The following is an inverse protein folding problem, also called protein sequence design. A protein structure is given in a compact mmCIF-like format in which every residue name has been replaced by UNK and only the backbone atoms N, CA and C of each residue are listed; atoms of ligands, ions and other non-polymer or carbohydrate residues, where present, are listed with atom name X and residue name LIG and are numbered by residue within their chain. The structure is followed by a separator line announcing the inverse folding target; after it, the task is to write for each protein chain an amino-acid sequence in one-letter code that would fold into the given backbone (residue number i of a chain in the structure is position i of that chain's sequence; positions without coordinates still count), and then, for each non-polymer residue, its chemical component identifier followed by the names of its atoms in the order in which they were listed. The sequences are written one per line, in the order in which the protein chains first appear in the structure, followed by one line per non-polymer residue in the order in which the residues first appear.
data_IF_963430053797
#
_entry.id   IF_963430053797
#
_cell.length_a   1.000
_cell.length_b   1.000
_cell.length_c   1.000
_cell.angle_alpha   90.00
_cell.angle_beta   90.00
_cell.angle_gamma   90.00
#
_symmetry.space_group_name_H-M   'P 1'
#
loop_
_entity.id
_entity.type
_entity.pdbx_description
1 polymer ?
#
# COMPACT_ATOMS: atom_id res chain seq x y z
N UNK A 1 -31.66 -26.92 20.65
CA UNK A 1 -31.06 -25.89 19.57
C UNK A 1 -29.75 -25.73 20.51
N UNK A 2 -28.63 -27.06 19.70
CA UNK A 2 -27.22 -26.32 20.10
C UNK A 2 -26.93 -24.89 19.56
N UNK A 3 -26.15 -24.20 20.37
CA UNK A 3 -26.08 -22.91 19.24
C UNK A 3 -24.60 -23.43 18.54
N UNK A 4 -25.40 -22.84 17.48
CA UNK A 4 -23.67 -22.89 16.22
C UNK A 4 -22.56 -22.33 16.72
N UNK A 5 -21.15 -23.21 16.31
CA UNK A 5 -19.79 -23.00 17.60
C UNK A 5 -19.63 -21.54 17.12
N UNK A 6 -19.83 -20.29 16.06
CA UNK A 6 -19.93 -19.54 14.99
C UNK A 6 -20.42 -18.22 16.04
N UNK A 7 -20.96 -18.45 17.30
CA UNK A 7 -22.17 -17.43 17.63
C UNK A 7 -20.79 -16.24 19.22
N UNK A 8 -20.15 -16.63 19.17
CA UNK A 8 -18.93 -16.29 19.83
C UNK A 8 -18.34 -15.24 19.41
N UNK A 9 -18.29 -15.07 18.33
CA UNK A 9 -17.86 -13.70 17.56
C UNK A 9 -18.86 -12.56 18.07
N UNK A 10 -18.15 -11.47 18.39
CA UNK A 10 -18.78 -9.88 18.53
C UNK A 10 -19.43 -8.88 17.86
N UNK A 11 -18.35 -9.21 16.78
CA UNK A 11 -18.46 -8.49 15.24
C UNK A 11 -18.38 -9.60 13.91
N UNK A 12 -18.98 -10.28 13.57
CA UNK A 12 -18.87 -10.52 12.56
C UNK A 12 -18.36 -10.69 11.33
N UNK A 13 -19.02 -9.06 10.94
CA UNK A 13 -18.83 -8.45 9.99
C UNK A 13 -17.12 -8.12 9.50
N UNK A 14 -16.49 -7.60 10.90
CA UNK A 14 -15.16 -7.98 10.97
C UNK A 14 -14.27 -9.01 10.47
N UNK A 15 -14.78 -10.00 11.13
CA UNK A 15 -14.37 -11.39 11.32
C UNK A 15 -14.11 -11.86 9.68
N UNK A 16 -15.65 -11.66 8.73
CA UNK A 16 -15.39 -11.66 7.68
C UNK A 16 -14.91 -11.15 7.09
N UNK A 17 -14.57 -9.95 6.92
CA UNK A 17 -13.64 -9.12 6.80
C UNK A 17 -11.85 -9.15 6.97
N UNK A 18 -11.65 -9.93 7.87
CA UNK A 18 -10.49 -9.92 8.35
C UNK A 18 -10.14 -11.68 7.23
N UNK A 19 -11.07 -12.33 7.34
CA UNK A 19 -10.78 -13.77 6.61
C UNK A 19 -10.65 -13.70 5.34
N UNK A 20 -11.61 -12.97 4.78
CA UNK A 20 -11.49 -12.63 3.12
C UNK A 20 -9.75 -11.76 2.42
N UNK A 21 -9.70 -10.59 3.50
CA UNK A 21 -8.12 -9.90 3.50
C UNK A 21 -7.15 -10.80 3.37
N UNK A 22 -7.41 -11.79 4.75
CA UNK A 22 -6.15 -13.20 4.98
C UNK A 22 -5.90 -14.04 3.85
N UNK A 23 -7.17 -14.29 3.09
CA UNK A 23 -7.13 -15.32 1.77
C UNK A 23 -6.87 -14.41 0.37
N UNK A 24 -6.84 -12.88 0.68
CA UNK A 24 -6.12 -12.56 -0.39
C UNK A 24 -4.59 -11.71 0.03
N UNK A 25 -4.40 -11.80 1.13
CA UNK A 25 -2.78 -11.58 1.30
C UNK A 25 -2.15 -12.98 0.79
N UNK A 26 -2.65 -13.93 1.37
CA UNK A 26 -1.64 -15.71 0.80
C UNK A 26 -1.93 -15.52 -0.50
N UNK A 27 -2.60 -15.52 -1.47
CA UNK A 27 -2.55 -15.44 -2.88
C UNK A 27 -1.59 -14.72 -3.21
N UNK A 28 -1.33 -13.67 -2.87
CA UNK A 28 -0.86 -12.30 -3.31
C UNK A 28 0.68 -12.48 -3.12
N UNK A 29 0.86 -13.23 -1.71
CA UNK A 29 2.56 -13.99 -1.28
C UNK A 29 2.99 -14.54 -2.08
N UNK A 30 1.75 -15.80 -2.73
CA UNK A 30 2.26 -16.96 -3.54
C UNK A 30 2.64 -16.20 -5.05
N UNK A 31 1.58 -14.96 -5.31
CA UNK A 31 2.33 -14.50 -6.82
C UNK A 31 3.37 -13.83 -6.90
N UNK A 32 3.76 -13.44 -5.44
CA UNK A 32 4.65 -12.51 -5.35
C UNK A 32 5.83 -13.39 -5.96
N UNK A 33 6.06 -13.73 -4.67
CA UNK A 33 7.21 -15.31 -4.16
C UNK A 33 7.38 -15.76 -5.91
N UNK A 34 6.45 -15.99 -6.83
CA UNK A 34 6.87 -16.48 -8.22
C UNK A 34 7.23 -15.75 -9.16
N UNK A 35 6.65 -14.44 -8.60
CA UNK A 35 6.74 -13.37 -10.02
C UNK A 35 8.52 -12.86 -9.87
N UNK A 36 8.77 -13.04 -8.38
CA UNK A 36 10.24 -12.15 -8.24
C UNK A 36 11.90 -13.35 -8.15
N UNK A 37 11.42 -14.67 -8.39
CA UNK A 37 12.07 -15.63 -8.67
C UNK A 37 13.04 -15.11 -9.91
N UNK A 38 12.01 -15.02 -10.63
CA UNK A 38 12.51 -14.75 -12.29
C UNK A 38 13.30 -13.75 -12.57
N UNK A 39 13.66 -12.86 -11.37
CA UNK A 39 14.57 -11.69 -11.42
C UNK A 39 15.66 -11.77 -10.34
N UNK A 40 16.02 -13.47 -9.71
CA UNK A 40 17.25 -13.56 -8.66
C UNK A 40 16.29 -12.55 -7.60
N UNK A 41 15.57 -12.35 -7.23
CA UNK A 41 14.76 -11.23 -6.34
C UNK A 41 14.24 -12.43 -5.12
N UNK A 42 14.22 -11.36 -3.96
CA UNK A 42 13.32 -12.10 -2.75
C UNK A 42 12.21 -11.62 -2.23
N UNK A 43 10.99 -12.22 -2.17
CA UNK A 43 10.01 -11.89 -1.71
C UNK A 43 9.81 -12.27 -0.06
N UNK A 44 10.23 -10.76 1.36
CA UNK A 44 9.88 -10.99 2.53
C UNK A 44 8.84 -10.65 3.10
N UNK A 45 8.32 -11.10 3.83
CA UNK A 45 6.61 -11.37 4.64
C UNK A 45 7.14 -11.30 6.03
N UNK A 46 8.39 -11.32 6.44
CA UNK A 46 8.85 -11.56 7.58
C UNK A 46 10.33 -11.18 7.98
N UNK A 47 10.72 -11.00 9.35
CA UNK A 47 12.46 -10.99 9.42
C UNK A 47 13.76 -12.03 9.21
N UNK A 48 14.34 -12.12 8.28
CA UNK A 48 15.15 -13.35 8.43
C UNK A 48 16.18 -13.35 9.97
N UNK A 49 15.96 -12.72 10.55
CA UNK A 49 16.35 -12.69 11.96
C UNK A 49 15.47 -13.58 13.16
N UNK A 50 15.82 -14.52 13.32
CA UNK A 50 15.57 -14.78 15.15
C UNK A 50 15.16 -13.90 15.82
N UNK A 51 13.94 -14.23 16.94
CA UNK A 51 13.63 -13.49 17.99
C UNK A 51 15.26 -13.97 18.67
N UNK A 52 15.09 -13.13 20.46
CA UNK A 52 15.95 -13.28 20.99
C UNK A 52 15.58 -14.81 21.46
N UNK A 53 14.59 -15.26 21.80
CA UNK A 53 13.58 -16.53 21.79
C UNK A 53 14.28 -17.82 20.95
N UNK A 54 15.11 -17.78 19.94
CA UNK A 54 15.60 -18.36 18.62
C UNK A 54 14.59 -18.40 18.10
N UNK A 55 12.59 -18.31 18.02
CA UNK A 55 12.05 -18.43 16.73
C UNK A 55 11.83 -17.28 15.52
N UNK A 56 11.17 -17.64 14.45
CA UNK A 56 11.35 -16.57 13.30
C UNK A 56 10.38 -15.55 13.49
N UNK A 57 11.19 -14.66 13.50
CA UNK A 57 10.22 -12.96 13.97
C UNK A 57 9.12 -13.40 12.67
N UNK A 58 7.91 -12.23 13.37
CA UNK A 58 6.78 -12.91 13.11
C UNK A 58 6.40 -11.28 12.17
N UNK A 59 7.13 -10.38 12.74
CA UNK A 59 7.25 -8.57 11.66
C UNK A 59 8.12 -8.65 10.46
N UNK A 60 8.04 -7.84 9.57
CA UNK A 60 8.94 -7.36 8.93
C UNK A 60 8.93 -5.92 9.01
N UNK A 61 9.68 -5.54 10.19
CA UNK A 61 10.29 -4.23 10.70
C UNK A 61 11.61 -4.00 10.02
N UNK A 62 11.28 -2.36 9.25
CA UNK A 62 12.24 -1.62 8.89
C UNK A 62 12.34 -0.41 9.72
N UNK A 63 13.13 -0.02 9.41
CA UNK A 63 13.65 1.37 10.36
C UNK A 63 13.59 2.68 9.18
N UNK A 64 13.57 4.11 9.62
CA UNK A 64 13.70 5.20 9.60
C UNK A 64 15.36 5.65 9.38
N UNK A 65 15.91 6.64 9.41
CA UNK A 65 16.88 7.59 9.83
C UNK A 65 17.18 7.50 11.09
N UNK A 66 16.36 8.14 11.76
CA UNK A 66 16.01 8.11 13.36
C UNK A 66 15.69 6.91 14.00
N UNK A 67 15.75 5.88 13.50
CA UNK A 67 15.38 4.45 14.08
C UNK A 67 13.94 4.27 14.58
N UNK A 68 13.12 5.17 13.95
CA UNK A 68 11.93 4.36 14.11
C UNK A 68 11.20 3.05 13.48
N UNK A 69 10.69 2.32 13.72
CA UNK A 69 10.05 0.98 13.18
C UNK A 69 9.29 1.07 12.69
N UNK A 70 9.10 0.22 11.60
CA UNK A 70 7.73 0.18 10.55
C UNK A 70 7.57 -0.81 10.39
N UNK A 71 5.82 -1.54 10.55
CA UNK A 71 5.65 -2.84 10.07
C UNK A 71 5.35 -3.21 9.01
N UNK A 72 6.31 -3.88 8.08
CA UNK A 72 5.50 -4.03 6.46
C UNK A 72 5.48 -5.42 6.06
N UNK A 73 4.01 -5.06 5.57
CA UNK A 73 3.08 -6.57 4.84
C UNK A 73 4.30 -6.90 4.25
N UNK A 74 4.72 -6.34 2.87
CA UNK A 74 6.05 -7.26 2.79
C UNK A 74 7.12 -6.54 1.89
N UNK A 75 8.04 -6.86 1.90
CA UNK A 75 9.43 -6.12 0.73
C UNK A 75 9.94 -7.13 -0.36
N UNK A 76 10.52 -6.58 -1.45
CA UNK A 76 11.26 -7.47 -2.04
C UNK A 76 12.15 -6.81 -2.45
N UNK A 77 13.34 -7.74 -1.79
CA UNK A 77 15.09 -7.47 -1.82
C UNK A 77 15.71 -7.76 -3.29
N UNK A 78 16.93 -7.16 -3.38
CA UNK A 78 18.00 -8.11 -4.33
C UNK A 78 18.54 -8.97 -3.30
N UNK A 79 19.77 -10.26 -4.14
CA UNK A 79 20.26 -11.15 -3.76
C UNK A 79 21.41 -10.64 -2.48
N UNK A 80 21.66 -9.12 -2.44
CA UNK A 80 22.08 -8.63 -1.19
C UNK A 80 21.19 -7.98 0.21
N UNK A 81 20.12 -8.55 -0.30
CA UNK A 81 18.92 -7.83 1.26
C UNK A 81 18.91 -6.33 1.11
N UNK A 82 18.98 -5.93 0.46
CA UNK A 82 18.72 -4.50 0.03
C UNK A 82 17.27 -4.52 -0.83
N UNK A 83 16.60 -3.36 0.11
CA UNK A 83 15.17 -3.50 -0.70
C UNK A 83 14.69 -2.81 -1.52
N UNK A 84 14.15 -3.15 -2.36
CA UNK A 84 13.77 -2.60 -3.85
C UNK A 84 12.42 -2.26 -4.26
N UNK A 85 11.49 -3.06 -3.29
CA UNK A 85 9.90 -2.25 -3.93
C UNK A 85 9.07 -2.64 -2.26
N UNK A 86 8.51 -1.71 -1.80
CA UNK A 86 7.62 -1.95 -0.45
C UNK A 86 6.05 -2.23 -0.95
N UNK A 87 5.94 -3.08 -0.19
CA UNK A 87 4.62 -3.47 -0.81
C UNK A 87 3.57 -3.69 0.52
N UNK A 88 2.41 -2.97 0.45
CA UNK A 88 1.45 -3.24 1.83
C UNK A 88 0.06 -3.71 1.12
N UNK A 89 -0.68 -4.17 1.80
CA UNK A 89 -2.17 -4.87 1.37
C UNK A 89 -2.83 -4.23 2.40
N UNK A 90 -4.62 -3.71 1.81
CA UNK A 90 -4.85 -3.43 3.10
C UNK A 90 -6.41 -3.61 2.56
N UNK A 91 -7.13 -4.42 2.88
CA UNK A 91 -8.49 -4.56 3.27
C UNK A 91 -9.60 -3.23 3.86
N UNK A 92 -10.30 -2.48 3.17
CA UNK A 92 -11.45 -1.88 3.72
C UNK A 92 -12.67 -1.83 3.45
N UNK A 93 -13.44 -2.93 4.08
CA UNK A 93 -15.34 -2.85 4.01
C UNK A 93 -15.48 -1.44 3.70
N UNK A 94 -15.35 -0.67 4.81
CA UNK A 94 -16.05 0.85 5.13
C UNK A 94 -15.22 1.96 5.34
N UNK A 95 -15.26 2.70 4.44
CA UNK A 95 -14.37 3.90 4.10
C UNK A 95 -14.09 4.31 5.08
N UNK A 96 -14.70 4.44 6.76
CA UNK A 96 -14.62 5.44 7.83
C UNK A 96 -13.34 5.56 8.30
N UNK A 97 -12.42 4.52 7.52
CA UNK A 97 -11.23 4.15 8.33
C UNK A 97 -10.00 4.21 6.66
N UNK A 98 -10.11 4.58 5.82
CA UNK A 98 -9.53 4.82 4.83
C UNK A 98 -8.27 6.18 4.79
N UNK A 99 -9.06 7.17 5.41
CA UNK A 99 -7.92 8.21 5.87
C UNK A 99 -6.77 7.94 6.37
N UNK A 100 -7.07 7.26 7.41
CA UNK A 100 -5.97 6.57 8.58
C UNK A 100 -5.58 5.75 8.22
N UNK A 101 -5.82 4.71 7.42
CA UNK A 101 -4.88 3.58 7.06
C UNK A 101 -3.68 3.72 5.52
N UNK A 102 -4.89 4.97 4.64
CA UNK A 102 -4.06 5.14 3.58
C UNK A 102 -2.75 6.21 4.09
N UNK A 103 -2.96 7.42 5.01
CA UNK A 103 -1.88 8.16 6.00
C UNK A 103 -0.91 7.22 6.33
N UNK A 104 -1.57 6.20 7.25
CA UNK A 104 -0.10 4.85 7.46
C UNK A 104 0.76 4.80 6.70
N UNK A 105 0.25 4.54 5.61
CA UNK A 105 0.95 3.83 4.49
C UNK A 105 1.99 4.81 3.59
N UNK A 106 1.23 6.31 3.39
CA UNK A 106 2.10 7.33 2.91
C UNK A 106 3.62 7.84 3.77
N UNK A 107 2.66 7.55 5.65
CA UNK A 107 4.04 8.29 6.04
C UNK A 107 5.38 6.69 6.32
N UNK A 108 5.25 5.65 6.51
CA UNK A 108 5.85 4.44 6.80
C UNK A 108 6.55 4.12 5.35
N UNK A 109 5.95 4.31 4.43
CA UNK A 109 6.14 3.88 3.12
C UNK A 109 7.65 4.94 2.92
N UNK A 110 7.37 6.29 2.77
CA UNK A 110 8.02 8.30 2.60
C UNK A 110 9.40 7.86 3.66
N UNK A 111 8.92 7.50 5.11
CA UNK A 111 10.45 7.39 5.89
C UNK A 111 11.00 6.23 5.28
N UNK A 112 10.58 5.04 5.28
CA UNK A 112 11.63 4.24 4.78
C UNK A 112 12.38 4.56 3.65
N UNK A 113 11.69 5.12 2.25
CA UNK A 113 12.71 5.27 1.53
C UNK A 113 13.63 6.41 1.81
N UNK A 114 13.06 7.29 2.80
CA UNK A 114 14.74 8.28 3.15
C UNK A 114 16.10 7.24 3.22
N UNK A 115 15.69 6.30 4.16
CA UNK A 115 16.39 5.36 4.39
C UNK A 115 17.13 4.77 3.54
N UNK A 116 16.55 3.91 3.12
CA UNK A 116 16.79 3.03 2.13
C UNK A 116 16.98 3.27 0.34
N UNK A 117 18.27 4.24 -0.14
CA UNK A 117 17.86 4.58 -1.03
C UNK A 117 17.88 3.50 -2.09
N UNK A 118 18.02 1.92 -1.81
CA UNK A 118 17.76 1.32 -3.26
C UNK A 118 16.19 0.89 -3.12
N UNK A 119 15.66 1.11 -2.76
CA UNK A 119 14.06 0.96 -2.99
C UNK A 119 13.45 2.08 -4.46
N UNK A 120 13.34 1.40 -5.42
CA UNK A 120 12.70 1.97 -6.66
C UNK A 120 11.31 2.75 -6.61
N UNK A 121 10.50 1.73 -5.84
CA UNK A 121 8.92 1.61 -5.75
C UNK A 121 8.64 1.43 -4.25
N UNK A 122 7.12 2.24 -3.89
CA UNK A 122 5.83 1.87 -3.10
C UNK A 122 4.63 1.31 -3.87
N UNK A 123 4.42 0.22 -3.51
CA UNK A 123 3.13 -0.12 -4.17
C UNK A 123 2.30 -0.73 -3.00
N UNK A 124 0.76 0.08 -3.05
CA UNK A 124 -0.11 -0.60 -2.12
C UNK A 124 -1.29 -1.15 -2.84
N UNK A 125 -1.81 -2.39 -2.70
CA UNK A 125 -2.88 -3.36 -2.91
C UNK A 125 -4.20 -2.86 -2.04
N UNK A 126 -5.07 -2.34 -2.57
CA UNK A 126 -5.81 -1.79 -2.07
C UNK A 126 -7.69 -2.47 -2.39
N UNK A 127 -7.97 -3.78 -1.57
CA UNK A 127 -8.95 -4.30 -1.65
C UNK A 127 -9.89 -3.80 -0.56
N UNK A 128 -11.69 -3.52 -1.84
CA UNK A 128 -13.04 -2.95 -1.19
C UNK A 128 -12.69 -1.81 -0.91
N UNK A 129 -13.35 -0.87 -0.41
CA UNK A 129 -14.45 0.38 -0.60
C UNK A 129 -13.47 1.70 -0.03
N UNK A 130 -12.54 2.16 -0.98
CA UNK A 130 -11.69 3.09 -1.33
C UNK A 130 -12.50 4.57 -1.73
N UNK A 131 -11.83 5.53 -1.08
CA UNK A 131 -12.00 7.19 -1.39
C UNK A 131 -11.41 7.54 -2.35
N UNK A 132 -11.88 7.84 -2.92
CA UNK A 132 -11.49 9.07 -4.20
C UNK A 132 -10.11 9.89 -3.38
N UNK A 133 -10.22 10.72 -2.15
CA UNK A 133 -9.28 11.40 -1.50
C UNK A 133 -8.09 10.65 -0.90
N UNK A 134 -8.70 9.52 -0.88
CA UNK A 134 -7.60 8.51 0.11
C UNK A 134 -6.62 8.17 -0.96
N UNK A 135 -7.11 7.43 -2.36
CA UNK A 135 -6.47 7.38 -3.29
C UNK A 135 -5.53 8.12 -3.63
N UNK A 136 -5.95 9.56 -4.29
CA UNK A 136 -5.28 10.59 -4.59
C UNK A 136 -3.93 11.11 -3.82
N UNK A 137 -4.43 11.00 -2.40
CA UNK A 137 -3.24 11.36 -1.07
C UNK A 137 -2.67 9.96 -1.27
N UNK A 138 -2.48 9.10 -1.37
CA UNK A 138 -1.27 7.92 -1.81
C UNK A 138 -0.67 8.01 -3.70
N UNK A 139 -1.67 8.61 -4.09
CA UNK A 139 -0.84 9.00 -4.89
C UNK A 139 0.01 9.63 -5.09
N UNK A 140 0.09 10.98 -4.53
CA UNK A 140 1.12 11.99 -4.14
C UNK A 140 1.78 11.94 -3.20
N UNK A 141 1.94 10.65 -2.74
CA UNK A 141 3.43 10.22 -2.05
C UNK A 141 3.93 9.27 -2.90
N UNK A 142 3.57 9.14 -4.29
CA UNK A 142 4.34 8.47 -5.02
C UNK A 142 4.13 7.02 -4.59
N UNK A 143 2.97 6.40 -4.55
CA UNK A 143 2.21 5.17 -3.88
C UNK A 143 1.82 4.75 -5.23
N UNK A 144 2.42 3.82 -6.04
CA UNK A 144 1.51 2.81 -7.10
C UNK A 144 0.27 2.12 -6.38
N UNK A 145 -0.55 2.07 -7.02
CA UNK A 145 -2.31 1.78 -6.36
C UNK A 145 -2.40 0.45 -6.93
N UNK A 146 -3.06 -0.67 -6.86
CA UNK A 146 -3.61 -1.81 -7.42
C UNK A 146 -4.56 -1.66 -6.82
N UNK A 147 -5.78 -1.60 -7.34
CA UNK A 147 -7.32 -1.97 -6.65
C UNK A 147 -8.00 -2.77 -6.82
N UNK A 148 -8.70 -3.40 -6.01
CA UNK A 148 -9.86 -4.64 -6.19
C UNK A 148 -11.01 -3.89 -5.59
N UNK A 149 -11.83 -3.84 -6.22
CA UNK A 149 -13.15 -2.86 -5.92
C UNK A 149 -14.06 -3.75 -5.17
N UNK A 150 -14.76 -3.20 -4.00
CA UNK A 150 -15.62 -3.74 -3.39
C UNK A 150 -16.94 -4.23 -4.07
N UNK A 151 -17.32 -4.15 -5.22
CA UNK A 151 -18.72 -5.23 -5.72
C UNK A 151 -18.07 -5.94 -6.34
N UNK A 152 -16.72 -6.00 -6.58
CA UNK A 152 -15.75 -7.12 -7.48
C UNK A 152 -16.14 -8.23 -6.37
N UNK A 153 -15.60 -8.02 -4.98
CA UNK A 153 -15.79 -8.77 -4.10
C UNK A 153 -16.54 -9.39 -3.71
N UNK A 154 -17.82 -8.57 -3.53
CA UNK A 154 -19.20 -8.63 -3.33
C UNK A 154 -19.42 -9.85 -4.27
N UNK A 155 -19.78 -9.34 -5.86
CA UNK A 155 -20.19 -10.70 -6.77
C UNK A 155 -19.35 -11.83 -6.78
N UNK A 156 -18.01 -11.64 -6.33
CA UNK A 156 -17.16 -13.26 -6.22
C UNK A 156 -17.72 -13.97 -5.11
N UNK A 157 -18.04 -13.08 -4.06
CA UNK A 157 -18.88 -14.18 -2.58
C UNK A 157 -20.12 -14.62 -2.60
N UNK A 158 -20.81 -13.77 -3.53
CA UNK A 158 -22.60 -14.42 -4.32
C UNK A 158 -22.03 -15.56 -4.66
N UNK A 159 -20.99 -15.96 -5.42
CA UNK A 159 -21.13 -17.53 -6.70
C UNK A 159 -20.73 -18.79 -5.34
N UNK A 160 -20.41 -18.50 -4.17
CA UNK A 160 -20.19 -19.22 -3.16
C UNK A 160 -21.72 -18.98 -1.89
N UNK A 161 -22.38 -18.45 -2.43
CA UNK A 161 -23.84 -18.22 -1.68
C UNK A 161 -23.66 -17.05 -0.12
N UNK A 162 -22.54 -16.17 -0.45
CA UNK A 162 -22.66 -15.38 0.45
C UNK A 162 -22.80 -14.30 0.45
N UNK A 163 -23.87 -13.52 0.35
CA UNK A 163 -24.19 -12.39 0.08
C UNK A 163 -22.93 -11.62 1.01
N UNK A 164 -22.76 -10.37 0.55
CA UNK A 164 -21.84 -9.73 0.97
C UNK A 164 -22.66 -7.83 1.00
N UNK A 165 -23.19 -7.70 0.61
CA UNK A 165 -24.33 -6.20 0.92
C UNK A 165 -25.26 -5.88 2.24
N UNK A 166 -24.13 -5.90 2.76
CA UNK A 166 -25.37 -4.98 3.90
C UNK A 166 -24.47 -3.79 4.85
N UNK A 167 -25.01 -3.50 5.58
CA UNK A 167 -24.90 -1.91 6.05
C UNK A 167 -24.45 -2.96 7.58
N UNK A 168 -23.77 -1.81 8.51
CA UNK A 168 -22.92 -1.93 9.70
C UNK A 168 -23.90 -2.51 10.69
N UNK A 169 -25.37 -1.81 10.54
CA UNK A 169 -26.24 -2.32 11.26
C UNK A 169 -26.89 -3.67 11.49
N UNK A 170 -26.64 -4.44 10.46
CA UNK A 170 -27.52 -5.25 9.37
C UNK A 170 -26.45 -6.88 10.40
N UNK A 171 -26.72 -7.06 11.66
CA UNK A 171 -26.07 -8.05 12.27
C UNK A 171 -26.71 -9.03 11.59
N UNK A 172 -27.86 -9.68 11.41
CA UNK A 172 -28.34 -10.94 11.28
C UNK A 172 -27.41 -11.58 9.95
N UNK A 173 -27.47 -10.25 8.70
CA UNK A 173 -26.88 -10.73 7.19
C UNK A 173 -25.40 -11.28 7.41
N UNK A 174 -24.46 -10.31 8.67
CA UNK A 174 -22.94 -10.21 8.71
C UNK A 174 -22.92 -12.08 9.43
N UNK A 175 -23.61 -12.35 10.43
CA UNK A 175 -23.71 -13.55 11.07
C UNK A 175 -23.90 -14.90 10.49
N UNK A 176 -24.98 -14.81 9.29
CA UNK A 176 -25.31 -15.66 7.63
C UNK A 176 -24.16 -15.77 7.16
N UNK A 177 -23.84 -14.47 6.21
CA UNK A 177 -22.47 -14.73 5.81
C UNK A 177 -21.45 -15.26 6.63
N UNK A 178 -20.76 -15.10 7.55
CA UNK A 178 -19.93 -15.18 8.56
C UNK A 178 -20.20 -16.98 8.45
N UNK A 179 -20.80 -17.50 9.10
CA UNK A 179 -21.30 -19.14 9.37
C UNK A 179 -20.76 -19.52 7.81
N UNK A 180 -21.48 -19.27 6.56
CA UNK A 180 -21.23 -19.67 5.19
C UNK A 180 -19.88 -19.20 4.87
N UNK A 181 -19.27 -18.43 5.29
CA UNK A 181 -17.51 -18.84 5.03
C UNK A 181 -16.94 -19.61 5.39
N UNK A 182 -17.53 -19.72 7.01
CA UNK A 182 -16.79 -20.51 7.72
C UNK A 182 -17.18 -22.44 7.05
N UNK A 183 -17.92 -22.40 6.70
CA UNK A 183 -18.07 -23.63 6.13
C UNK A 183 -17.98 -24.21 4.57
N UNK A 184 -17.23 -22.96 4.10
CA UNK A 184 -16.36 -23.02 2.68
C UNK A 184 -15.06 -24.10 2.87
N UNK A 185 -14.62 -24.65 2.46
CA UNK A 185 -13.56 -25.66 2.58
C UNK A 185 -12.16 -24.70 2.28
N UNK A 186 -10.85 -24.76 2.16
CA UNK A 186 -9.85 -24.65 2.33
C UNK A 186 -9.42 -24.08 1.58
N UNK A 187 -9.82 -24.46 0.00
CA UNK A 187 -9.49 -24.72 -1.20
C UNK A 187 -10.54 -23.46 -1.79
N UNK A 188 -11.51 -23.91 -1.63
CA UNK A 188 -12.73 -22.61 -1.77
C UNK A 188 -12.06 -21.10 -0.96
N UNK A 189 -11.86 -21.31 0.03
CA UNK A 189 -11.55 -19.87 0.58
C UNK A 189 -9.88 -19.46 -0.13
N UNK A 190 -9.31 -20.59 -0.22
CA UNK A 190 -7.91 -20.22 -1.17
C UNK A 190 -8.32 -19.53 -2.52
N UNK A 191 -9.15 -20.02 -3.21
CA UNK A 191 -9.43 -19.86 -4.38
C UNK A 191 -10.21 -18.31 -4.93
N UNK A 192 -11.32 -18.09 -3.21
CA UNK A 192 -11.71 -16.64 -3.40
C UNK A 192 -10.52 -15.71 -3.43
N UNK A 193 -9.37 -15.86 -2.20
CA UNK A 193 -7.98 -15.21 -2.72
C UNK A 193 -7.53 -15.04 -4.24
N UNK A 194 -7.19 -16.04 -4.72
CA UNK A 194 -6.57 -16.04 -6.21
C UNK A 194 -7.76 -15.32 -7.39
N UNK A 195 -8.93 -15.33 -7.21
CA UNK A 195 -9.84 -14.80 -7.50
C UNK A 195 -9.94 -13.31 -7.78
N UNK A 196 -9.63 -13.02 -6.49
CA UNK A 196 -9.78 -10.93 -6.00
C UNK A 196 -8.22 -10.55 -6.50
N UNK A 197 -7.11 -11.73 -6.45
CA UNK A 197 -6.09 -11.48 -6.77
C UNK A 197 -6.10 -11.30 -8.21
N UNK A 198 -6.21 -11.95 -8.99
CA UNK A 198 -6.85 -12.37 -10.90
C UNK A 198 -7.21 -11.29 -11.41
N UNK A 199 -7.89 -9.98 -10.72
CA UNK A 199 -7.85 -8.71 -11.20
C UNK A 199 -6.66 -7.22 -11.43
N UNK A 200 -6.00 -7.59 -10.63
CA UNK A 200 -5.05 -6.46 -10.88
C UNK A 200 -3.37 -7.54 -11.13
N UNK A 201 -3.77 -8.81 -11.29
CA UNK A 201 -2.40 -9.65 -11.54
C UNK A 201 -1.54 -9.22 -12.67
N UNK A 202 -2.05 -9.33 -13.68
CA UNK A 202 -1.48 -8.74 -15.20
C UNK A 202 -0.45 -7.57 -15.13
N UNK A 203 -1.35 -6.64 -14.58
CA UNK A 203 -0.39 -5.15 -14.13
C UNK A 203 0.30 -5.02 -13.26
N UNK A 204 0.13 -5.97 -11.81
CA UNK A 204 0.78 -5.88 -10.62
C UNK A 204 2.18 -6.59 -11.40
N UNK A 205 2.37 -7.81 -12.24
CA UNK A 205 3.71 -8.25 -12.55
C UNK A 205 4.33 -7.92 -13.37
N UNK A 206 4.05 -7.12 -14.47
CA UNK A 206 4.26 -6.28 -15.11
C UNK A 206 5.05 -4.80 -14.74
N UNK A 207 4.35 -4.31 -13.65
CA UNK A 207 5.36 -3.31 -13.07
C UNK A 207 5.71 -3.91 -12.06
N UNK A 208 6.20 -4.86 -11.72
CA UNK A 208 6.98 -5.66 -10.51
C UNK A 208 8.30 -6.04 -11.59
N UNK A 209 7.98 -6.64 -12.55
CA UNK A 209 9.15 -6.88 -13.46
C UNK A 209 9.80 -5.83 -14.37
N UNK A 210 9.22 -4.38 -14.71
CA UNK A 210 9.52 -3.24 -14.84
C UNK A 210 10.61 -2.65 -13.99
N UNK A 211 9.96 -2.52 -12.27
CA UNK A 211 11.03 -2.09 -11.70
C UNK A 211 12.50 -3.03 -11.11
N UNK A 212 12.24 -4.33 -11.42
CA UNK A 212 13.38 -5.99 -11.20
C UNK A 212 14.14 -5.89 -12.57
N UNK A 213 13.55 -5.03 -13.81
CA UNK A 213 14.42 -5.49 -14.68
C UNK A 213 15.79 -4.51 -14.72
N UNK A 214 16.87 -4.65 -14.78
CA UNK A 214 18.44 -3.99 -14.46
C UNK A 214 18.88 -3.52 -16.01
N UNK A 215 18.33 -4.50 -16.59
CA UNK A 215 18.47 -4.12 -18.22
C UNK A 215 18.20 -2.55 -18.77
N UNK A 216 17.33 -2.32 -18.24
CA UNK A 216 16.86 -0.76 -18.36
C UNK A 216 17.99 0.53 -17.89
N UNK A 217 18.31 1.31 -18.77
CA UNK A 217 18.65 2.21 -18.47
C UNK A 217 18.11 3.50 -17.10
N UNK A 218 19.40 3.61 -16.06
CA UNK A 218 18.55 4.85 -15.81
C UNK A 218 18.63 6.29 -15.54
N UNK A 219 17.54 6.58 -15.58
CA UNK A 219 17.43 8.59 -16.17
C UNK A 219 16.90 8.78 -15.47
N UNK A 220 17.03 10.16 -15.92
CA UNK A 220 16.87 11.27 -14.03
C UNK A 220 15.68 11.72 -14.84
N UNK A 221 14.57 11.66 -14.38
CA UNK A 221 13.19 12.13 -14.48
C UNK A 221 12.81 13.67 -14.34
N UNK A 222 13.06 13.73 -13.20
CA UNK A 222 12.99 14.77 -12.44
C UNK A 222 14.00 14.98 -11.12
N UNK A 223 14.41 16.62 -11.18
CA UNK A 223 15.23 17.07 -10.41
C UNK A 223 14.38 18.31 -9.10
N UNK A 224 14.15 17.88 -7.92
CA UNK A 224 13.09 18.66 -6.51
C UNK A 224 14.35 19.57 -5.44
N UNK A 225 14.36 20.75 -5.58
CA UNK A 225 15.14 21.66 -5.11
C UNK A 225 14.25 22.31 -3.90
N UNK A 226 14.64 21.74 -2.58
CA UNK A 226 14.17 22.63 -1.57
C UNK A 226 14.88 23.60 -0.88
N UNK A 227 13.98 24.89 -0.93
CA UNK A 227 14.85 25.79 -0.47
C UNK A 227 14.28 26.01 1.06
N UNK A 228 15.08 26.23 2.07
CA UNK A 228 14.68 26.48 3.54
C UNK A 228 15.28 27.62 4.19
N UNK A 229 14.06 28.59 4.57
CA UNK A 229 14.25 30.06 5.38
C UNK A 229 14.70 29.83 6.43
N UNK A 230 15.57 30.63 6.92
CA UNK A 230 15.98 30.82 8.35
C UNK A 230 14.43 30.87 9.21
N UNK A 231 13.30 30.86 8.64
CA UNK A 231 12.27 31.61 9.52
C UNK A 231 11.31 30.16 9.09
N UNK A 232 11.51 29.14 8.41
CA UNK A 232 10.83 27.88 8.32
C UNK A 232 10.11 27.96 7.50
N UNK A 233 10.13 28.69 6.50
CA UNK A 233 9.00 28.59 5.07
C UNK A 233 10.10 27.89 3.77
N UNK A 234 8.90 27.31 3.68
CA UNK A 234 9.69 25.94 2.61
C UNK A 234 9.16 26.38 1.23
N UNK A 235 10.18 26.54 0.46
CA UNK A 235 9.37 26.59 -1.17
C UNK A 235 10.12 25.01 -2.38
N UNK A 236 9.63 24.79 -2.93
CA UNK A 236 9.25 23.22 -3.51
C UNK A 236 9.43 23.96 -5.04
N UNK A 237 10.49 23.59 -5.66
CA UNK A 237 10.88 23.75 -7.08
C UNK A 237 11.22 22.24 -7.86
N UNK A 238 10.19 22.14 -9.12
CA UNK A 238 10.39 20.76 -9.45
C UNK A 238 10.95 21.33 -10.99
N UNK A 239 11.95 20.07 -11.25
CA UNK A 239 13.02 20.64 -12.82
C UNK A 239 12.96 19.18 -13.65
N UNK A 240 12.75 19.78 -15.41
CA UNK A 240 12.73 18.45 -15.98
C UNK A 240 14.18 17.79 -16.16
N UNK A 241 15.37 18.71 -15.95
CA UNK A 241 16.67 18.76 -16.33
C UNK A 241 17.35 18.61 -15.27
N UNK A 242 18.73 18.36 -15.15
CA UNK A 242 19.72 18.62 -14.02
C UNK A 242 20.21 19.60 -14.25
N UNK A 243 20.15 20.14 -15.97
CA UNK A 243 20.39 21.62 -16.50
C UNK A 243 19.91 22.57 -15.71
N UNK A 244 18.85 22.44 -15.73
CA UNK A 244 17.56 23.47 -15.18
C UNK A 244 17.71 23.79 -13.99
N UNK A 245 18.18 22.72 -13.24
CA UNK A 245 17.94 22.92 -12.20
C UNK A 245 19.38 23.39 -11.63
N UNK A 246 20.54 23.40 -11.82
CA UNK A 246 22.04 23.89 -11.76
C UNK A 246 21.89 25.47 -12.20
N UNK A 247 20.75 25.64 -13.87
CA UNK A 247 21.03 27.09 -13.82
C UNK A 247 19.96 28.01 -12.99
N UNK A 248 18.83 27.18 -11.92
CA UNK A 248 18.16 27.87 -11.02
C UNK A 248 19.12 28.18 -10.19
N UNK A 249 20.07 27.10 -8.95
CA UNK A 249 20.51 27.25 -8.14
C UNK A 249 21.72 28.17 -8.80
N UNK A 250 22.20 28.72 -10.03
CA UNK A 250 23.40 29.59 -9.70
C UNK A 250 22.57 30.78 -10.22
N UNK A 251 21.47 31.19 -9.97
CA UNK A 251 20.75 32.54 -9.57
C UNK A 251 21.00 33.11 -8.49
N UNK A 252 21.38 34.75 -8.62
CA UNK A 252 21.56 35.50 -7.37
C UNK A 252 19.73 35.83 -7.08
N UNK A 253 19.96 35.93 -5.76
CA UNK A 253 18.76 36.26 -5.09
C UNK A 253 17.38 35.47 -4.96
N UNK A 254 17.90 33.98 -4.53
CA UNK A 254 16.62 33.07 -3.89
C UNK A 254 16.12 33.12 -2.83
N UNK A 255 16.56 34.24 -1.93
CA UNK A 255 15.84 34.34 -1.07
C UNK A 255 14.79 35.72 -1.37
N UNK A 256 14.35 36.12 -2.29
CA UNK A 256 13.42 37.14 -2.98
C UNK A 256 12.32 35.98 -3.29
N UNK A 257 12.13 34.40 -3.50
CA UNK A 257 11.47 33.54 -3.81
C UNK A 257 10.55 33.44 -2.40
N UNK A 258 11.00 33.95 -1.42
CA UNK A 258 10.17 33.62 -0.17
C UNK A 258 9.31 35.01 0.16
N UNK A 259 9.76 36.21 -0.08
CA UNK A 259 8.68 37.50 -0.14
C UNK A 259 8.10 38.22 -1.24
N UNK A 260 8.14 36.87 -2.32
CA UNK A 260 6.84 37.23 -3.41
C UNK A 260 5.65 36.28 -3.07
N UNK A 261 4.86 37.37 -3.18
CA UNK A 261 2.92 37.21 -2.51
C UNK A 261 2.22 36.32 -3.95
N UNK A 262 2.93 35.02 -3.91
CA UNK A 262 2.44 34.13 -4.81
C UNK A 262 2.24 32.93 -3.60
N UNK A 263 1.60 33.45 -2.23
CA UNK A 263 1.06 32.50 -1.24
C UNK A 263 -0.58 32.13 -1.17
N UNK A 264 -0.91 30.91 -1.06
CA UNK A 264 -2.79 30.53 -1.03
C UNK A 264 -2.80 31.46 0.69
N UNK A 265 -4.17 31.82 -0.24
CA UNK A 265 -4.67 32.27 1.13
C UNK A 265 -5.40 30.87 1.83
N UNK A 266 -5.91 30.76 3.17
CA UNK A 266 -6.63 29.86 3.72
C UNK A 266 -7.86 29.63 2.81
N UNK A 267 -8.63 30.42 2.08
CA UNK A 267 -9.75 29.85 1.52
C UNK A 267 -9.59 30.21 -0.30
N UNK A 268 -8.26 30.16 -0.82
CA UNK A 268 -7.98 29.76 -2.04
C UNK A 268 -8.54 28.45 -2.02
N UNK A 269 -9.20 28.16 -3.69
CA UNK A 269 -9.58 26.61 -3.92
C UNK A 269 -8.66 25.90 -3.86
N UNK A 270 -8.77 24.62 -3.43
CA UNK A 270 -7.69 23.63 -4.24
C UNK A 270 -7.73 23.40 -5.61
N UNK A 271 -6.54 22.91 -6.04
CA UNK A 271 -6.39 22.55 -7.51
C UNK A 271 -7.40 21.54 -7.73
N UNK A 272 -8.52 21.88 -9.15
CA UNK A 272 -9.06 21.08 -9.94
C UNK A 272 -8.49 19.96 -10.45
N UNK A 273 -8.54 18.73 -10.21
CA UNK A 273 -8.01 17.71 -11.26
C UNK A 273 -9.17 17.06 -11.66
N UNK A 274 -9.20 17.00 -13.56
CA UNK A 274 -9.83 16.39 -14.08
C UNK A 274 -10.05 15.15 -14.07
#
# INVERSE_FOLDING_TARGET
MSQSPFYNITNPGSALGEAIGSAMEFALQELLVQTVDDYGCYYLTSSVNKTKAGRKAKKLLLFDNFGNSYDSDGVITDEAMRPLILIESKYIRYKKHNRDKGSWVCHAHTAIRRRYHSIRSSIAILAGSWSKSSVAMMESHDITLFIIPFEFICNLLDRYGIDFRWDEKEQEKAFAAWEKYNLLSADDKAQIGREMIQVIQERLMTRVGQILDESIDRTIEKVVIELVSNLGEVKLFEFASVEEAIEFLEQEGLEDYFVADDSLALFDPPPQYD
#
